data_IF_653692751223
#
_entry.id   IF_653692751223
#
_cell.length_a   1.000
_cell.length_b   1.000
_cell.length_c   1.000
_cell.angle_alpha   90.00
_cell.angle_beta   90.00
_cell.angle_gamma   90.00
#
_symmetry.space_group_name_H-M   'P 1'
#
loop_
_entity.id
_entity.type
_entity.pdbx_description
1 polymer ?
#
# COMPACT_ATOMS: atom_id res chain seq x y z
N UNK A 1 -14.51 -22.28 -13.75
CA UNK A 1 -13.34 -22.51 -13.49
C UNK A 1 -13.53 -21.68 -11.24
N UNK A 2 -13.23 -22.14 -10.16
CA UNK A 2 -13.10 -21.45 -9.25
C UNK A 2 -12.49 -20.86 -8.83
N UNK A 3 -12.87 -19.60 -9.00
CA UNK A 3 -12.45 -18.28 -8.06
C UNK A 3 -12.17 -18.43 -6.78
N UNK A 4 -10.97 -17.98 -6.49
CA UNK A 4 -10.99 -18.16 -4.74
C UNK A 4 -11.81 -16.54 -4.14
N UNK A 5 -12.02 -16.92 -3.04
CA UNK A 5 -12.75 -16.03 -2.37
C UNK A 5 -12.34 -14.39 -2.28
N UNK A 6 -10.88 -14.14 -2.66
CA UNK A 6 -10.40 -12.52 -2.77
C UNK A 6 -9.15 -12.71 -4.06
N UNK A 7 -8.99 -11.76 -4.35
CA UNK A 7 -8.46 -12.11 -5.87
C UNK A 7 -7.58 -10.55 -5.87
N UNK A 8 -6.38 -10.51 -5.90
CA UNK A 8 -5.54 -9.66 -5.86
C UNK A 8 -5.30 -8.99 -7.74
N UNK A 9 -5.80 -8.21 -8.35
CA UNK A 9 -5.71 -7.35 -9.53
C UNK A 9 -4.56 -6.36 -9.68
N UNK A 10 -3.56 -6.86 -10.24
CA UNK A 10 -2.24 -5.76 -10.68
C UNK A 10 -2.53 -5.11 -12.13
N UNK A 11 -2.59 -3.94 -12.50
CA UNK A 11 -2.85 -3.20 -13.95
C UNK A 11 -2.55 -1.82 -13.68
N UNK A 12 -2.05 -1.36 -14.91
CA UNK A 12 -1.19 -0.26 -14.96
C UNK A 12 -2.38 0.75 -16.02
N UNK A 13 -1.67 1.38 -16.94
CA UNK A 13 -2.07 1.91 -18.36
C UNK A 13 -1.40 1.00 -19.62
N UNK A 14 -1.61 1.06 -20.54
CA UNK A 14 -1.39 0.49 -21.83
C UNK A 14 -2.36 -0.35 -22.31
N UNK A 15 -2.33 -1.62 -23.87
CA UNK A 15 -2.63 -1.86 -24.60
C UNK A 15 -3.62 -3.32 -23.59
N UNK A 16 -2.66 -4.01 -23.25
CA UNK A 16 -2.79 -4.99 -22.40
C UNK A 16 -3.74 -4.34 -21.01
N UNK A 17 -3.23 -3.85 -20.02
CA UNK A 17 -4.34 -3.30 -19.29
C UNK A 17 -5.59 -2.60 -19.36
N UNK A 18 -5.78 -2.16 -20.38
CA UNK A 18 -7.10 -2.07 -21.24
C UNK A 18 -8.40 -3.39 -20.99
N UNK A 19 -7.89 -4.75 -20.77
CA UNK A 19 -8.83 -5.62 -20.95
C UNK A 19 -9.19 -5.50 -19.19
N UNK A 20 -8.40 -5.09 -18.24
CA UNK A 20 -8.75 -5.47 -17.10
C UNK A 20 -9.67 -4.55 -16.57
N UNK A 21 -10.48 -3.56 -17.21
CA UNK A 21 -12.24 -3.61 -16.92
C UNK A 21 -12.97 -4.39 -17.17
N UNK A 22 -12.68 -5.20 -18.24
CA UNK A 22 -13.66 -6.44 -18.63
C UNK A 22 -13.19 -7.71 -17.40
N UNK A 23 -11.95 -7.74 -17.05
CA UNK A 23 -11.74 -9.29 -16.44
C UNK A 23 -12.89 -8.52 -15.16
N UNK A 24 -12.32 -7.46 -14.15
CA UNK A 24 -13.41 -6.23 -13.31
C UNK A 24 -15.15 -6.86 -13.38
N UNK A 25 -15.69 -6.63 -14.58
CA UNK A 25 -17.02 -7.25 -14.88
C UNK A 25 -17.34 -8.63 -14.71
N UNK A 26 -16.51 -9.53 -15.16
CA UNK A 26 -16.57 -10.62 -14.94
C UNK A 26 -16.59 -11.18 -13.81
N UNK A 27 -15.87 -10.76 -12.88
CA UNK A 27 -15.25 -11.06 -11.53
C UNK A 27 -15.79 -10.88 -10.34
N UNK A 28 -16.39 -9.50 -10.71
CA UNK A 28 -16.50 -8.63 -9.42
C UNK A 28 -17.86 -9.12 -8.56
N UNK A 29 -18.55 -10.12 -8.98
CA UNK A 29 -20.09 -10.38 -8.30
C UNK A 29 -19.57 -12.02 -7.59
N UNK A 30 -18.12 -12.27 -7.82
CA UNK A 30 -17.45 -13.69 -7.52
C UNK A 30 -16.46 -13.44 -6.59
N UNK A 31 -15.92 -12.77 -6.20
CA UNK A 31 -14.65 -12.82 -5.11
C UNK A 31 -14.75 -11.29 -4.60
N UNK A 32 -14.15 -11.23 -3.32
CA UNK A 32 -13.46 -9.91 -3.25
C UNK A 32 -12.46 -9.56 -3.83
N UNK A 33 -12.66 -7.88 -4.80
CA UNK A 33 -11.37 -7.86 -5.37
C UNK A 33 -10.47 -6.59 -4.51
N UNK A 34 -9.36 -6.63 -4.44
CA UNK A 34 -8.46 -5.66 -4.02
C UNK A 34 -7.98 -5.18 -5.46
N UNK A 35 -7.61 -3.68 -5.96
CA UNK A 35 -6.73 -3.50 -7.09
C UNK A 35 -5.62 -2.84 -6.51
N UNK A 36 -4.55 -3.44 -7.38
CA UNK A 36 -3.82 -2.93 -7.21
C UNK A 36 -3.10 -1.82 -8.67
N UNK A 37 -2.80 -0.24 -8.70
CA UNK A 37 -3.00 0.34 -9.78
C UNK A 37 -1.55 0.70 -9.90
N UNK A 38 -0.71 0.67 -10.92
CA UNK A 38 1.01 0.73 -10.78
C UNK A 38 1.07 1.81 -11.83
N UNK A 39 0.96 3.00 -11.43
CA UNK A 39 0.96 4.56 -12.00
C UNK A 39 2.62 4.50 -12.48
N UNK A 40 2.69 4.57 -14.10
CA UNK A 40 4.10 4.30 -14.60
C UNK A 40 4.50 5.68 -14.64
N UNK A 41 5.79 5.86 -14.53
CA UNK A 41 6.69 6.87 -15.24
C UNK A 41 5.68 8.32 -16.16
N UNK A 42 5.00 8.63 -15.80
CA UNK A 42 4.42 9.69 -16.64
C UNK A 42 5.29 10.57 -17.37
N UNK A 43 6.25 11.08 -17.00
CA UNK A 43 7.12 11.95 -18.00
C UNK A 43 7.51 11.56 -19.55
N UNK A 44 7.39 9.91 -19.38
CA UNK A 44 7.67 8.89 -20.50
C UNK A 44 6.75 8.32 -21.49
N UNK A 45 5.85 9.04 -20.84
CA UNK A 45 4.39 8.93 -21.80
C UNK A 45 4.11 9.43 -22.71
N UNK A 46 3.43 8.93 -24.05
CA UNK A 46 3.05 9.82 -25.13
C UNK A 46 1.98 10.29 -24.63
N UNK A 47 1.43 11.99 -25.37
CA UNK A 47 0.08 12.28 -24.96
C UNK A 47 -1.00 11.70 -25.16
N UNK A 48 -1.38 10.15 -26.09
CA UNK A 48 -2.60 9.62 -26.05
C UNK A 48 -2.55 8.75 -24.61
N UNK A 49 -1.33 8.22 -24.93
CA UNK A 49 -1.11 6.85 -23.43
C UNK A 49 -1.14 7.96 -22.01
N UNK A 50 -0.81 9.29 -22.06
CA UNK A 50 -1.13 9.98 -20.58
C UNK A 50 -2.01 10.02 -20.51
N UNK A 51 -3.52 10.24 -21.76
CA UNK A 51 -4.76 10.81 -20.99
C UNK A 51 -5.59 9.31 -21.04
N UNK A 52 -5.12 8.39 -21.64
CA UNK A 52 -5.94 7.08 -21.66
C UNK A 52 -5.18 6.72 -19.88
N UNK A 53 -3.87 7.10 -19.14
CA UNK A 53 -3.74 6.89 -18.02
C UNK A 53 -4.80 7.45 -16.98
N UNK A 54 -5.01 8.64 -17.24
CA UNK A 54 -5.48 9.72 -16.48
C UNK A 54 -7.07 9.08 -16.08
N UNK A 55 -7.62 8.23 -17.12
CA UNK A 55 -9.04 8.16 -17.56
C UNK A 55 -9.18 6.58 -16.44
N UNK A 56 -8.13 6.47 -17.02
CA UNK A 56 -8.55 4.91 -16.22
C UNK A 56 -8.12 4.95 -14.47
N UNK A 57 -7.29 5.67 -14.20
CA UNK A 57 -6.95 5.95 -12.83
C UNK A 57 -7.99 6.40 -11.90
N UNK A 58 -8.78 7.59 -12.52
CA UNK A 58 -10.05 7.95 -12.08
C UNK A 58 -11.03 6.57 -12.49
N UNK A 59 -11.14 6.23 -13.21
CA UNK A 59 -12.37 4.98 -13.13
C UNK A 59 -12.68 4.00 -12.14
N UNK A 60 -10.81 3.42 -12.04
CA UNK A 60 -10.70 2.48 -10.85
C UNK A 60 -11.17 3.08 -9.53
N UNK A 61 -10.42 4.14 -9.50
CA UNK A 61 -10.90 4.61 -7.60
C UNK A 61 -12.25 5.28 -7.76
N UNK A 62 -12.85 6.06 -8.82
CA UNK A 62 -14.27 5.78 -8.57
C UNK A 62 -15.11 4.20 -8.31
N UNK A 63 -14.62 3.40 -8.85
CA UNK A 63 -15.23 2.02 -8.69
C UNK A 63 -14.60 1.30 -7.26
N UNK A 64 -13.50 1.88 -6.80
CA UNK A 64 -13.57 1.24 -5.22
C UNK A 64 -14.05 2.30 -4.66
N UNK A 65 -14.44 3.78 -4.36
CA UNK A 65 -15.07 4.60 -3.51
C UNK A 65 -16.84 4.00 -3.83
N UNK A 66 -17.14 3.46 -4.50
CA UNK A 66 -18.47 2.90 -4.99
C UNK A 66 -18.78 1.38 -4.85
N UNK A 67 -17.79 0.57 -3.91
CA UNK A 67 -17.81 -0.47 -3.32
C UNK A 67 -17.62 -1.52 -4.27
N UNK A 68 -16.97 -1.41 -5.37
CA UNK A 68 -17.17 -2.43 -6.81
C UNK A 68 -15.84 -3.27 -6.39
N UNK A 69 -15.17 -2.28 -6.03
CA UNK A 69 -13.63 -4.19 -4.99
C UNK A 69 -13.65 -3.02 -3.61
N UNK A 70 -12.99 -4.02 -2.66
CA UNK A 70 -13.03 -3.61 -1.10
C UNK A 70 -11.82 -2.59 -0.78
N UNK A 71 -11.00 -2.09 -1.81
CA UNK A 71 -9.67 -1.22 -2.08
C UNK A 71 -9.47 -1.30 -3.45
N UNK A 72 -8.77 -0.07 -3.66
CA UNK A 72 -7.34 0.57 -4.40
C UNK A 72 -6.40 0.45 -3.89
N UNK A 73 -5.15 0.04 -4.03
CA UNK A 73 -3.77 0.14 -3.91
C UNK A 73 -2.87 0.88 -4.76
N UNK A 74 -2.65 2.47 -4.58
CA UNK A 74 -1.79 2.91 -5.13
C UNK A 74 -0.19 2.96 -5.24
N UNK A 75 0.60 2.36 -6.36
CA UNK A 75 2.04 2.63 -6.54
C UNK A 75 2.09 3.38 -7.31
N UNK A 76 3.57 4.32 -7.38
CA UNK A 76 4.28 5.31 -8.17
C UNK A 76 5.34 4.61 -8.52
N UNK A 77 5.43 4.26 -9.68
CA UNK A 77 7.00 3.68 -10.00
C UNK A 77 8.10 4.79 -10.20
N UNK A 78 7.42 6.05 -10.07
CA UNK A 78 8.86 7.22 -10.00
C UNK A 78 9.37 7.53 -8.29
N UNK A 79 8.04 7.31 -7.72
CA UNK A 79 8.26 7.49 -6.07
C UNK A 79 9.43 5.97 -5.45
N UNK A 80 8.87 4.46 -5.77
CA UNK A 80 9.48 3.90 -5.77
C UNK A 80 11.39 3.72 -5.84
N UNK A 81 11.39 4.23 -7.21
CA UNK A 81 12.66 4.55 -7.84
C UNK A 81 13.47 5.61 -7.01
N UNK A 82 12.68 6.86 -6.54
CA UNK A 82 13.42 7.52 -5.61
C UNK A 82 13.92 6.96 -4.27
N UNK A 83 12.91 5.87 -3.48
CA UNK A 83 13.03 5.25 -2.60
C UNK A 83 14.76 4.70 -2.33
N UNK A 84 14.34 3.33 -3.60
CA UNK A 84 15.12 2.31 -4.04
C UNK A 84 17.11 2.87 -4.03
N UNK A 85 16.60 4.37 -4.60
CA UNK A 85 17.89 4.73 -4.92
C UNK A 85 18.81 4.38 -6.57
N UNK A 86 19.70 4.88 -6.86
CA UNK A 86 20.38 4.16 -8.10
C UNK A 86 20.84 2.88 -8.00
N UNK A 87 20.27 2.00 -9.28
CA UNK A 87 20.31 0.59 -9.34
C UNK A 87 20.32 0.13 -10.47
N UNK A 88 21.64 -0.91 -10.49
CA UNK A 88 22.05 -0.95 -12.38
C UNK A 88 20.74 -1.09 -13.07
N UNK A 89 20.53 -1.04 -14.55
CA UNK A 89 20.13 -0.80 -15.91
C UNK A 89 18.78 -1.98 -15.67
N UNK A 90 19.57 -2.99 -15.87
CA UNK A 90 19.31 -4.28 -16.07
C UNK A 90 18.92 -5.24 -15.17
N UNK A 91 18.74 -4.32 -13.59
CA UNK A 91 17.49 -5.04 -12.71
C UNK A 91 17.12 -3.91 -11.93
N UNK A 92 16.27 -2.92 -12.67
CA UNK A 92 15.84 -1.51 -12.39
C UNK A 92 14.14 -2.02 -12.22
N UNK A 93 13.79 -3.03 -12.95
CA UNK A 93 12.17 -3.62 -12.92
C UNK A 93 11.90 -4.42 -12.32
N UNK A 94 12.88 -5.27 -12.15
CA UNK A 94 13.35 -6.66 -11.11
C UNK A 94 12.97 -6.12 -9.43
N UNK A 95 13.96 -4.92 -9.32
CA UNK A 95 13.99 -4.32 -8.18
C UNK A 95 12.36 -3.33 -8.05
N UNK A 96 11.93 -2.90 -8.44
CA UNK A 96 10.82 -2.18 -8.68
C UNK A 96 9.78 -2.97 -8.35
N UNK A 97 9.54 -4.07 -8.99
CA UNK A 97 8.58 -5.18 -8.86
C UNK A 97 8.70 -5.99 -7.63
N UNK A 98 9.93 -6.13 -7.17
CA UNK A 98 10.85 -6.81 -5.77
C UNK A 98 10.19 -5.68 -4.68
N UNK A 99 10.11 -4.44 -5.31
CA UNK A 99 9.70 -3.48 -3.61
C UNK A 99 8.21 -3.88 -3.29
N UNK A 100 7.60 -3.83 -4.48
CA UNK A 100 6.16 -3.93 -4.57
C UNK A 100 5.71 -4.82 -4.13
N UNK A 101 5.83 -5.97 -4.62
CA UNK A 101 5.70 -7.62 -4.03
C UNK A 101 5.88 -7.86 -2.63
N UNK A 102 6.69 -8.03 -2.56
CA UNK A 102 7.36 -8.08 -0.94
C UNK A 102 7.16 -7.41 0.57
N UNK A 103 6.67 -5.69 -0.25
CA UNK A 103 6.15 -4.85 0.60
C UNK A 103 4.47 -5.75 0.89
N UNK A 104 3.77 -5.15 -0.74
CA UNK A 104 2.40 -6.08 -0.40
C UNK A 104 2.33 -7.76 0.63
N UNK A 105 3.32 -8.25 0.18
CA UNK A 105 3.11 -9.77 0.91
C UNK A 105 3.17 -9.87 2.27
N UNK A 106 4.52 -9.01 3.03
CA UNK A 106 4.62 -9.22 4.27
C UNK A 106 3.27 -7.96 4.40
N UNK A 107 2.62 -6.96 4.33
CA UNK A 107 1.13 -6.44 4.64
C UNK A 107 -0.04 -7.86 5.07
N UNK A 108 0.19 -8.62 3.99
CA UNK A 108 -1.06 -9.30 3.66
C UNK A 108 -1.10 -10.46 4.58
N UNK A 109 0.64 -10.95 4.80
CA UNK A 109 0.88 -11.68 6.35
C UNK A 109 0.30 -11.50 7.49
N UNK A 110 0.78 -9.93 8.10
CA UNK A 110 0.24 -9.42 8.99
C UNK A 110 -1.01 -9.88 9.13
N UNK A 111 -1.61 -9.22 8.41
CA UNK A 111 -3.19 -9.04 8.13
C UNK A 111 -3.71 -10.36 8.88
N UNK A 112 -3.09 -11.24 8.14
CA UNK A 112 -3.32 -13.03 8.29
C UNK A 112 -2.93 -13.67 9.40
N UNK A 113 -1.67 -12.51 10.37
CA UNK A 113 -1.25 -13.44 11.49
C UNK A 113 -1.65 -12.96 12.64
N UNK A 114 -1.22 -13.46 13.88
CA UNK A 114 -1.58 -13.23 15.27
C UNK A 114 -0.62 -12.26 15.46
N UNK A 115 -0.89 -10.97 16.01
CA UNK A 115 0.26 -10.39 16.24
C UNK A 115 0.15 -10.63 17.67
N UNK A 116 1.79 -10.23 18.39
CA UNK A 116 2.24 -9.94 19.90
C UNK A 116 1.34 -8.92 19.99
N UNK A 117 1.00 -7.68 19.88
CA UNK A 117 0.71 -6.68 20.29
C UNK A 117 -0.21 -5.68 19.33
N UNK A 118 -1.77 -5.21 19.33
CA UNK A 118 -2.74 -4.73 18.37
C UNK A 118 -2.99 -3.52 19.16
N UNK A 119 -3.64 -2.57 18.13
CA UNK A 119 -4.09 -1.13 18.42
C UNK A 119 -5.41 -1.26 17.15
N UNK A 120 -5.39 -2.14 16.35
CA UNK A 120 -6.44 -2.30 15.12
C UNK A 120 -7.46 -2.28 15.67
N UNK A 121 -8.26 -1.19 14.73
CA UNK A 121 -9.81 -1.75 15.30
C UNK A 121 -10.45 -1.99 13.93
N UNK A 122 -11.89 -1.83 13.44
CA UNK A 122 -12.16 -2.12 12.07
C UNK A 122 -11.57 -0.75 11.30
N UNK A 123 -11.63 -1.52 10.13
CA UNK A 123 -11.41 -0.53 9.11
C UNK A 123 -11.94 0.62 8.50
N UNK A 124 -11.92 2.00 8.04
CA UNK A 124 -12.79 3.06 7.74
C UNK A 124 -13.76 2.39 6.42
N UNK A 125 -15.25 2.22 6.39
CA UNK A 125 -15.43 1.11 4.98
C UNK A 125 -15.18 2.50 3.51
N UNK A 126 -15.30 3.31 4.27
CA UNK A 126 -15.91 4.40 3.20
C UNK A 126 -13.74 4.70 2.87
N UNK A 127 -13.12 4.50 3.06
CA UNK A 127 -11.73 4.51 2.77
C UNK A 127 -10.77 3.62 2.03
N UNK A 128 -11.23 3.70 0.84
CA UNK A 128 -11.00 2.47 -0.41
C UNK A 128 -10.04 2.81 -1.07
N UNK A 129 -9.03 3.85 -1.27
CA UNK A 129 -8.27 4.60 -2.02
C UNK A 129 -6.96 4.55 -0.97
N UNK A 130 -5.93 3.52 -1.29
CA UNK A 130 -5.06 3.33 0.05
C UNK A 130 -3.58 3.67 -1.01
N UNK A 131 -2.87 3.19 -0.08
CA UNK A 131 -1.53 3.57 -0.51
C UNK A 131 -0.80 2.25 0.38
N UNK A 132 0.82 1.79 0.06
CA UNK A 132 1.47 1.14 1.38
C UNK A 132 2.70 1.55 1.07
N UNK A 133 3.76 1.24 1.85
CA UNK A 133 5.25 1.34 1.78
C UNK A 133 5.96 1.05 3.08
N UNK A 134 6.69 1.17 3.22
CA UNK A 134 8.04 1.23 4.18
C UNK A 134 8.05 2.69 5.49
N UNK A 135 8.71 2.00 6.58
CA UNK A 135 9.32 3.22 7.66
C UNK A 135 10.32 3.21 7.69
N UNK A 136 10.86 3.89 7.70
CA UNK A 136 12.34 3.97 8.68
C UNK A 136 12.11 4.27 9.90
N UNK A 137 12.35 3.47 10.43
CA UNK A 137 12.07 3.57 12.10
C UNK A 137 12.94 4.01 13.07
N UNK A 138 14.24 4.44 12.35
CA UNK A 138 15.39 5.12 13.48
C UNK A 138 14.86 6.43 12.78
N UNK A 139 14.87 7.02 11.74
CA UNK A 139 14.58 8.30 11.52
C UNK A 139 12.81 8.42 11.48
N UNK A 140 12.26 7.91 11.90
CA UNK A 140 10.79 8.06 12.25
C UNK A 140 10.45 8.70 10.60
N UNK A 141 10.46 8.07 9.75
CA UNK A 141 9.91 8.82 8.10
C UNK A 141 9.39 7.51 7.25
N UNK A 142 7.77 8.07 6.91
CA UNK A 142 7.32 7.09 5.62
C UNK A 142 7.73 7.27 4.58
N UNK A 143 8.01 6.00 3.62
CA UNK A 143 8.27 5.96 2.51
C UNK A 143 7.20 5.35 1.38
N UNK A 144 5.60 6.21 1.72
CA UNK A 144 4.82 5.53 0.63
C UNK A 144 5.07 5.49 -0.30
N UNK A 145 4.61 4.56 -1.24
CA UNK A 145 4.58 3.91 -2.68
C UNK A 145 3.45 4.97 -3.49
N UNK A 146 2.96 5.76 -2.89
CA UNK A 146 2.12 6.98 -4.06
C UNK A 146 1.74 8.35 -2.09
N UNK A 147 1.59 9.20 -3.08
CA UNK A 147 1.64 9.99 -2.18
C UNK A 147 0.04 10.51 -2.13
N UNK A 148 -0.49 10.11 -1.05
CA UNK A 148 -1.86 10.50 -1.09
C UNK A 148 -2.26 11.69 0.11
N UNK A 149 -3.32 12.26 -0.79
CA UNK A 149 -4.21 13.43 -0.33
C UNK A 149 -4.74 13.14 1.10
N UNK A 150 -4.76 13.58 2.35
CA UNK A 150 -5.66 13.50 2.96
C UNK A 150 -5.89 12.03 3.49
N UNK A 151 -4.91 10.93 4.29
CA UNK A 151 -5.19 9.79 4.91
C UNK A 151 -6.07 9.91 5.91
N UNK A 152 -7.20 8.94 5.98
CA UNK A 152 -8.28 9.33 7.16
C UNK A 152 -7.86 7.87 7.91
N UNK A 153 -7.09 7.28 7.62
CA UNK A 153 -6.56 5.61 8.18
C UNK A 153 -5.11 5.88 7.92
N UNK A 154 -4.43 5.05 9.00
CA UNK A 154 -3.15 4.78 8.70
C UNK A 154 -2.94 3.55 9.97
N UNK A 155 -2.30 2.49 9.12
CA UNK A 155 -2.15 1.41 9.77
C UNK A 155 -0.70 1.12 9.70
N UNK A 156 -0.21 0.98 10.79
CA UNK A 156 1.38 0.22 11.16
C UNK A 156 1.85 -1.03 11.30
N UNK A 157 2.29 -1.94 11.07
CA UNK A 157 3.16 -3.16 11.43
C UNK A 157 4.37 -3.14 11.54
N UNK A 158 4.42 -3.53 12.95
CA UNK A 158 5.69 -3.50 13.21
C UNK A 158 6.62 -4.90 13.29
N UNK A 159 7.22 -5.37 12.67
CA UNK A 159 7.89 -6.62 11.90
C UNK A 159 9.31 -6.78 12.96
N UNK A 160 9.42 -6.94 14.22
CA UNK A 160 10.33 -6.69 15.37
C UNK A 160 11.23 -8.44 15.85
N UNK A 161 12.26 -8.21 15.80
CA UNK A 161 13.30 -9.52 15.96
C UNK A 161 12.96 -9.58 17.36
N UNK A 162 12.69 -10.96 18.09
CA UNK A 162 11.81 -11.66 19.12
C UNK A 162 12.95 -11.13 20.39
N UNK A 163 13.78 -10.95 19.86
CA UNK A 163 15.31 -10.82 21.12
C UNK A 163 15.10 -9.22 21.02
N UNK A 164 14.64 -8.24 20.37
CA UNK A 164 14.38 -6.82 21.08
C UNK A 164 13.31 -6.77 21.55
N UNK A 165 12.04 -7.54 21.27
CA UNK A 165 10.72 -6.95 22.27
C UNK A 165 10.81 -7.89 23.71
N UNK A 166 12.22 -8.69 24.08
CA UNK A 166 12.36 -9.76 25.39
C UNK A 166 13.51 -8.04 25.93
N UNK A 167 14.21 -7.79 25.53
CA UNK A 167 15.72 -7.11 25.43
C UNK A 167 15.39 -5.49 25.80
N UNK A 168 14.67 -4.66 24.41
CA UNK A 168 14.47 -3.37 24.82
C UNK A 168 12.86 -2.64 25.63
N UNK A 169 13.20 -2.12 26.58
CA UNK A 169 12.42 -2.13 27.69
C UNK A 169 11.79 -0.44 27.14
N UNK A 170 12.73 -0.24 26.05
CA UNK A 170 12.05 1.47 25.54
C UNK A 170 11.15 1.31 24.27
N UNK A 171 11.03 -0.25 23.46
CA UNK A 171 10.82 -0.09 22.41
C UNK A 171 9.37 0.37 22.08
N UNK A 172 8.55 -0.02 23.51
CA UNK A 172 6.42 0.73 22.99
C UNK A 172 6.77 2.06 22.72
N UNK A 173 7.37 2.54 23.99
CA UNK A 173 7.71 4.41 24.44
C UNK A 173 8.20 4.47 22.20
N UNK A 174 8.94 4.40 21.83
CA UNK A 174 9.58 4.51 20.48
C UNK A 174 8.63 4.04 19.29
N UNK A 175 7.51 3.09 19.60
CA UNK A 175 6.73 2.91 18.28
C UNK A 175 5.77 3.63 18.98
N UNK A 176 4.94 4.21 20.45
CA UNK A 176 4.31 5.15 20.61
C UNK A 176 4.17 6.55 20.24
N UNK A 177 5.53 7.27 20.00
CA UNK A 177 6.10 7.98 19.74
C UNK A 177 5.91 8.17 18.19
N UNK A 178 6.49 7.54 17.55
CA UNK A 178 6.20 7.44 16.14
C UNK A 178 4.68 7.41 15.65
N UNK A 179 4.02 6.80 16.42
CA UNK A 179 2.77 6.52 15.57
C UNK A 179 1.92 7.71 15.90
N UNK A 180 2.19 8.37 17.45
CA UNK A 180 1.41 10.02 17.48
C UNK A 180 2.12 11.00 16.62
N UNK A 181 2.89 10.93 16.03
CA UNK A 181 3.61 11.70 14.43
C UNK A 181 2.94 11.10 13.68
N UNK A 182 2.70 10.19 13.29
CA UNK A 182 1.79 9.97 12.11
C UNK A 182 0.18 10.71 11.92
N UNK A 183 -0.02 11.20 13.02
CA UNK A 183 -1.55 11.86 13.15
C UNK A 183 -1.43 13.30 12.69
N UNK A 184 -2.14 13.41 11.11
CA UNK A 184 -1.55 14.69 10.82
C UNK A 184 -2.74 15.44 10.77
N UNK A 185 -4.06 14.86 11.80
CA UNK A 185 -5.29 15.89 11.80
C UNK A 185 -6.24 14.99 12.31
N UNK A 186 -6.81 15.88 13.43
CA UNK A 186 -7.56 15.49 14.67
C UNK A 186 -9.27 14.32 14.15
N UNK A 187 -9.36 14.09 12.65
CA UNK A 187 -10.41 13.21 12.48
C UNK A 187 -9.20 11.90 12.05
N UNK A 188 -8.00 11.87 11.66
CA UNK A 188 -7.16 10.71 11.06
C UNK A 188 -7.31 9.47 12.16
N UNK A 189 -7.68 8.07 12.24
CA UNK A 189 -7.58 7.23 12.92
C UNK A 189 -5.66 6.30 12.48
N UNK A 190 -4.97 6.54 13.59
CA UNK A 190 -4.30 5.73 13.35
C UNK A 190 -3.89 4.69 14.38
N UNK A 191 -3.91 3.37 13.85
CA UNK A 191 -3.54 2.07 14.20
C UNK A 191 -2.29 1.03 14.53
N UNK A 192 -1.65 0.28 14.77
CA UNK A 192 -0.44 -0.27 14.65
C UNK A 192 -1.00 -1.68 15.31
N UNK A 193 0.32 -2.41 14.77
CA UNK A 193 0.28 -4.34 15.52
C UNK A 193 1.75 -4.47 15.24
N UNK A 194 2.36 -4.97 16.32
CA UNK A 194 3.41 -5.75 16.74
C UNK A 194 3.61 -6.91 16.11
N UNK A 195 4.52 -7.53 15.39
CA UNK A 195 5.11 -9.08 15.21
C UNK A 195 5.95 -9.50 15.87
N UNK A 196 6.60 -10.60 16.41
CA UNK A 196 7.63 -11.18 15.96
C UNK A 196 7.88 -11.85 15.42
N UNK A 197 9.55 -11.84 14.91
CA UNK A 197 9.77 -12.00 13.52
C UNK A 197 11.28 -12.53 13.78
N UNK A 198 11.72 -13.35 13.05
CA UNK A 198 13.57 -13.87 12.89
C UNK A 198 14.17 -13.05 12.41
N UNK A 199 13.85 -11.72 12.16
CA UNK A 199 14.48 -11.15 11.72
C UNK A 199 15.56 -10.29 12.10
N UNK A 200 16.84 -10.11 11.77
CA UNK A 200 18.06 -9.71 12.45
C UNK A 200 17.74 -8.29 12.87
N UNK A 201 17.22 -7.37 11.98
CA UNK A 201 16.74 -6.16 12.25
C UNK A 201 15.26 -5.32 12.14
N UNK A 202 14.71 -4.84 12.88
CA UNK A 202 13.50 -3.97 12.68
C UNK A 202 12.96 -3.75 11.32
N UNK A 203 11.55 -4.30 10.89
CA UNK A 203 10.87 -3.67 10.04
C UNK A 203 9.37 -2.67 9.89
N UNK A 204 9.61 -1.79 9.78
CA UNK A 204 8.08 -1.36 9.35
C UNK A 204 7.26 -1.66 8.25
N UNK A 205 6.42 -1.46 8.35
CA UNK A 205 5.59 -1.67 6.90
C UNK A 205 4.36 -0.40 7.65
N UNK A 206 3.67 0.50 6.58
CA UNK A 206 2.30 1.37 6.40
C UNK A 206 1.28 0.95 5.40
N UNK A 207 0.30 1.28 5.65
CA UNK A 207 -0.66 1.23 4.72
C UNK A 207 -1.54 2.89 5.12
N UNK A 208 -1.74 3.46 4.72
CA UNK A 208 -2.46 4.75 4.18
C UNK A 208 -3.94 4.69 3.22
N UNK A 209 -4.92 5.29 4.51
CA UNK A 209 -6.18 5.25 3.30
C UNK A 209 -7.01 6.08 3.27
N UNK A 210 -7.36 6.49 2.09
CA UNK A 210 -8.15 8.18 1.74
C UNK A 210 -9.45 7.99 1.58
N UNK A 211 -10.31 8.47 2.16
CA UNK A 211 -11.84 8.48 0.97
C UNK A 211 -12.36 9.36 -0.35
N UNK A 212 -11.12 9.92 -0.42
CA UNK A 212 -10.80 10.82 -1.62
C UNK A 212 -10.24 10.61 -2.88
N UNK A 213 -10.44 10.48 -4.47
CA UNK A 213 -10.42 10.60 -5.13
C UNK A 213 -8.72 11.33 -5.37
N UNK A 214 -7.83 10.68 -5.85
CA UNK A 214 -5.97 10.90 -6.15
C UNK A 214 -6.09 12.07 -7.03
N UNK A 215 -5.09 12.39 -7.12
CA UNK A 215 -4.73 12.83 -8.65
C UNK A 215 -3.22 13.17 -9.21
N UNK A 216 -2.95 12.56 -10.20
CA UNK A 216 -1.69 12.46 -10.77
C UNK A 216 -0.62 13.81 -10.86
N UNK A 217 0.30 13.82 -10.16
CA UNK A 217 1.03 15.36 -10.28
C UNK A 217 1.34 15.43 -12.07
#
# INVERSE_FOLDING_TARGET
EDIEPETLLITSCGAVSNTALRILERIKDKTKITLMYVVPQMDNLAGPTKLQNNLLFNVFQEYARSALFEKIILVDNQLISGIMGPVPILKYWDSINQMISSTYHMINIFEHSRPVFTTFTKRIDTARVSTIGLVDFEEEKEKCFFSLDIPREKRYYYAIPQKMLEEDSSLMDKIQKHVKKGVEHDKMKVGYSVFSTEYDQPLVYCENNSTLIQKLA
#
